data_IF_026892589554
#
_entry.id   IF_026892589554
#
_cell.length_a   1.000
_cell.length_b   1.000
_cell.length_c   1.000
_cell.angle_alpha   90.00
_cell.angle_beta   90.00
_cell.angle_gamma   90.00
#
_symmetry.space_group_name_H-M   'P 1'
#
loop_
_entity.id
_entity.type
_entity.pdbx_description
1 polymer ?
#
# COMPACT_ATOMS: atom_id res chain seq x y z
N UNK A 1 9.64 -6.15 -2.57
CA UNK A 1 10.62 -5.28 -3.07
C UNK A 1 12.47 -5.50 -2.39
N UNK A 2 12.20 -6.81 -2.23
CA UNK A 2 13.63 -7.01 -1.68
C UNK A 2 14.65 -6.18 -0.25
N UNK A 3 13.50 -5.90 0.59
CA UNK A 3 13.51 -4.98 1.81
C UNK A 3 12.10 -5.29 2.77
N UNK A 4 12.23 -6.24 2.86
CA UNK A 4 10.84 -6.60 4.48
C UNK A 4 11.31 -6.96 5.09
N UNK A 5 11.01 -6.22 6.23
CA UNK A 5 11.32 -6.53 7.59
C UNK A 5 10.28 -6.69 8.59
N UNK A 6 10.79 -7.08 9.58
CA UNK A 6 9.67 -7.42 10.95
C UNK A 6 8.54 -6.16 11.17
N UNK A 7 8.67 -5.37 10.65
CA UNK A 7 7.82 -4.07 10.59
C UNK A 7 6.71 -4.33 8.85
N UNK A 8 6.69 -5.08 8.73
CA UNK A 8 6.46 -5.40 6.78
C UNK A 8 5.16 -6.51 7.42
N UNK A 9 4.12 -6.39 6.53
CA UNK A 9 2.98 -7.43 6.55
C UNK A 9 3.38 -8.43 5.15
N UNK A 10 2.88 -9.99 4.68
CA UNK A 10 3.03 -10.58 3.83
C UNK A 10 1.81 -10.25 2.75
N UNK A 11 2.19 -9.48 1.65
CA UNK A 11 1.79 -9.03 0.58
C UNK A 11 1.78 -10.62 -0.43
N UNK A 12 0.46 -11.12 -1.02
CA UNK A 12 0.68 -12.47 -1.78
C UNK A 12 -0.39 -11.80 -2.84
N UNK A 13 -0.32 -12.59 -4.00
CA UNK A 13 -1.24 -13.10 -5.22
C UNK A 13 -1.29 -14.57 -5.72
N UNK A 14 -2.60 -15.06 -5.40
CA UNK A 14 -2.39 -16.58 -6.48
C UNK A 14 -3.04 -16.25 -7.00
N UNK A 15 -2.56 -17.03 -8.10
CA UNK A 15 -2.86 -16.61 -9.68
C UNK A 15 -3.86 -17.88 -9.73
N UNK A 16 -5.31 -18.25 -9.77
CA UNK A 16 -6.16 -19.22 -10.30
C UNK A 16 -6.59 -19.54 -11.90
N UNK A 17 -6.73 -20.68 -12.34
CA UNK A 17 -7.16 -20.67 -13.62
C UNK A 17 -7.74 -20.06 -13.70
N UNK A 18 -9.16 -20.15 -13.13
CA UNK A 18 -10.63 -19.53 -13.47
C UNK A 18 -11.28 -19.04 -12.32
N UNK A 19 -12.37 -18.20 -12.29
CA UNK A 19 -13.08 -17.38 -11.20
C UNK A 19 -13.35 -18.94 -10.17
N UNK A 20 -13.24 -18.42 -9.01
CA UNK A 20 -13.67 -19.57 -7.75
C UNK A 20 -15.04 -19.77 -7.63
N UNK A 21 -14.92 -21.09 -7.83
CA UNK A 21 -16.47 -21.25 -7.45
C UNK A 21 -16.79 -21.61 -5.75
N UNK A 22 -17.93 -21.68 -5.26
CA UNK A 22 -18.33 -21.05 -4.16
C UNK A 22 -17.91 -22.19 -3.08
N UNK A 23 -17.92 -23.22 -3.84
CA UNK A 23 -17.37 -24.13 -2.63
C UNK A 23 -15.56 -24.18 -2.52
N UNK A 24 -14.45 -23.46 -3.55
CA UNK A 24 -13.11 -23.09 -3.20
C UNK A 24 -13.03 -21.95 -2.82
N UNK A 25 -14.58 -20.39 -2.62
CA UNK A 25 -14.43 -19.70 -1.78
C UNK A 25 -14.59 -20.21 -0.37
N UNK A 26 -15.62 -20.96 -0.16
CA UNK A 26 -15.71 -21.36 1.49
C UNK A 26 -14.58 -22.04 1.74
N UNK A 27 -14.04 -23.21 1.32
CA UNK A 27 -12.50 -24.04 1.74
C UNK A 27 -11.12 -22.56 1.77
N UNK A 28 -10.84 -21.47 0.83
CA UNK A 28 -10.20 -20.60 1.22
C UNK A 28 -10.27 -19.65 2.10
N UNK A 29 -11.78 -19.83 2.46
CA UNK A 29 -12.55 -18.67 3.80
C UNK A 29 -12.14 -19.38 5.16
N UNK A 30 -12.32 -21.04 5.21
CA UNK A 30 -11.61 -22.35 6.37
C UNK A 30 -9.96 -22.43 6.47
N UNK A 31 -9.61 -21.89 5.33
CA UNK A 31 -8.07 -22.09 5.26
C UNK A 31 -7.60 -20.75 6.11
N UNK A 32 -7.93 -19.57 5.73
CA UNK A 32 -7.68 -18.28 6.02
C UNK A 32 -8.22 -17.96 7.67
N UNK A 33 -9.25 -18.69 7.95
CA UNK A 33 -9.53 -18.57 9.18
C UNK A 33 -8.52 -19.38 10.59
N UNK A 34 -8.53 -20.25 9.54
CA UNK A 34 -7.23 -21.82 10.53
C UNK A 34 -5.79 -20.86 10.67
N UNK A 35 -5.44 -20.11 9.21
CA UNK A 35 -4.09 -19.68 9.33
C UNK A 35 -3.93 -18.08 10.64
N UNK A 36 -4.80 -17.46 10.31
CA UNK A 36 -5.00 -16.49 11.43
C UNK A 36 -5.05 -17.12 12.91
N UNK A 37 -5.46 -18.19 13.60
CA UNK A 37 -5.19 -18.55 14.43
C UNK A 37 -3.87 -19.16 14.83
N UNK A 38 -2.96 -19.01 13.76
CA UNK A 38 -1.86 -19.63 14.39
C UNK A 38 -0.66 -18.93 14.89
N UNK A 39 0.25 -19.21 16.09
CA UNK A 39 0.87 -18.48 16.58
C UNK A 39 2.03 -18.12 16.19
N UNK A 40 2.01 -17.32 14.71
CA UNK A 40 3.33 -17.90 13.80
C UNK A 40 3.25 -15.79 13.13
N UNK A 41 4.27 -14.79 13.45
CA UNK A 41 4.51 -13.60 13.45
C UNK A 41 3.82 -13.29 12.54
N UNK A 42 3.51 -13.52 11.26
CA UNK A 42 2.76 -12.82 9.95
C UNK A 42 1.18 -14.01 9.82
N UNK A 43 1.20 -14.79 10.52
CA UNK A 43 -0.57 -14.90 10.35
C UNK A 43 -1.48 -14.03 10.57
N UNK A 44 -1.78 -12.98 11.02
CA UNK A 44 -2.44 -11.96 11.50
C UNK A 44 -1.80 -11.07 10.39
N UNK A 45 -1.05 -11.04 9.65
CA UNK A 45 -0.46 -9.63 9.00
C UNK A 45 -0.20 -10.34 7.22
N UNK A 46 -1.86 -11.15 6.92
CA UNK A 46 -1.42 -11.80 5.38
C UNK A 46 -1.83 -10.72 4.88
N UNK A 47 -2.08 -10.09 3.50
CA UNK A 47 -2.94 -9.45 2.78
C UNK A 47 -2.44 -9.35 1.16
N UNK A 48 -3.64 -10.01 0.46
CA UNK A 48 -3.40 -10.00 -0.87
C UNK A 48 -4.90 -11.23 -1.45
N UNK A 49 -4.59 -11.59 -2.66
CA UNK A 49 -5.79 -11.89 -3.33
C UNK A 49 -5.93 -13.01 -4.32
N UNK A 50 -6.54 -13.80 -4.69
CA UNK A 50 -7.19 -14.88 -5.66
C UNK A 50 -7.21 -14.40 -6.81
N UNK A 51 -6.78 -13.90 -7.85
CA UNK A 51 -6.83 -13.81 -9.14
C UNK A 51 -7.06 -14.43 -10.70
N UNK A 52 -7.96 -14.51 -10.96
CA UNK A 52 -8.33 -15.55 -12.47
C UNK A 52 -7.12 -14.88 -13.21
N UNK A 53 -5.80 -15.70 -13.79
CA UNK A 53 -5.11 -15.70 -14.93
C UNK A 53 -5.10 -14.48 -15.90
N UNK A 54 -6.06 -14.63 -16.77
CA UNK A 54 -6.41 -14.03 -17.64
C UNK A 54 -6.72 -12.30 -16.66
N UNK A 55 -7.55 -12.74 -16.06
CA UNK A 55 -7.31 -11.18 -15.48
C UNK A 55 -6.32 -10.46 -14.91
N UNK A 56 -5.47 -10.96 -14.39
CA UNK A 56 -3.82 -10.81 -13.54
C UNK A 56 -3.35 -9.91 -14.65
N UNK A 57 -3.44 -10.55 -16.05
CA UNK A 57 -2.31 -10.81 -17.05
C UNK A 57 -2.21 -9.15 -17.33
N UNK A 58 -3.92 -8.55 -17.88
CA UNK A 58 -3.36 -6.65 -18.00
C UNK A 58 -3.38 -5.75 -16.78
N UNK A 59 -3.05 -5.05 -16.62
CA UNK A 59 -3.88 -3.65 -15.92
C UNK A 59 -5.52 -3.70 -16.46
N UNK A 60 -5.96 -3.33 -15.50
CA UNK A 60 -7.56 -3.24 -15.54
C UNK A 60 -7.87 -1.52 -15.13
N UNK A 61 -8.57 -0.84 -15.86
CA UNK A 61 -8.92 0.25 -15.63
C UNK A 61 -10.28 0.30 -14.53
N UNK A 62 -11.42 -1.11 -14.57
CA UNK A 62 -12.34 -0.88 -13.80
C UNK A 62 -12.06 -1.72 -12.56
N UNK A 63 -10.66 -1.95 -12.31
CA UNK A 63 -10.19 -2.68 -11.10
C UNK A 63 -11.59 -3.41 -10.26
N UNK A 64 -11.77 -4.28 -11.16
CA UNK A 64 -13.12 -5.22 -10.47
C UNK A 64 -12.85 -5.96 -9.46
N UNK A 65 -13.41 -6.46 -8.93
CA UNK A 65 -12.93 -7.23 -7.67
C UNK A 65 -12.42 -8.72 -7.63
N UNK A 66 -11.30 -9.20 -6.68
CA UNK A 66 -10.47 -10.34 -6.76
C UNK A 66 -11.26 -10.86 -5.10
N UNK A 67 -10.92 -11.95 -5.03
CA UNK A 67 -11.49 -12.62 -3.92
C UNK A 67 -9.83 -12.66 -2.86
N UNK A 68 -10.04 -11.56 -1.92
CA UNK A 68 -9.47 -10.44 -1.25
C UNK A 68 -9.65 -10.24 0.30
N UNK A 69 -8.19 -10.87 1.23
CA UNK A 69 -7.41 -10.48 2.34
C UNK A 69 -7.25 -9.43 2.39
N UNK A 70 -7.56 -8.70 3.45
CA UNK A 70 -7.78 -7.32 3.93
C UNK A 70 -6.32 -7.84 5.59
N UNK A 71 -5.10 -7.24 5.56
CA UNK A 71 -4.35 -7.22 6.84
C UNK A 71 -4.93 -7.10 7.91
N UNK A 72 -4.89 -8.41 8.83
CA UNK A 72 -5.50 -8.36 10.39
C UNK A 72 -6.69 -8.70 9.51
N UNK A 73 -7.30 -8.71 8.84
CA UNK A 73 -9.01 -9.76 9.08
C UNK A 73 -9.04 -10.79 8.92
N UNK A 74 -9.90 -11.61 9.57
CA UNK A 74 -9.85 -13.47 9.37
C UNK A 74 -10.98 -13.60 7.85
N UNK A 75 -11.88 -12.84 7.41
CA UNK A 75 -12.66 -13.19 6.32
C UNK A 75 -12.11 -12.22 5.37
N UNK A 76 -12.11 -13.23 4.08
CA UNK A 76 -11.84 -12.72 2.75
C UNK A 76 -13.37 -12.33 2.33
N UNK A 77 -13.36 -11.09 0.89
CA UNK A 77 -14.03 -10.38 0.76
C UNK A 77 -13.93 -10.18 -0.97
N UNK A 78 -14.79 -9.58 -1.34
CA UNK A 78 -14.73 -9.70 -3.15
C UNK A 78 -14.36 -7.82 -3.35
N UNK A 79 -13.18 -7.77 -3.74
CA UNK A 79 -12.35 -6.12 -3.66
C UNK A 79 -11.17 -5.81 -4.67
N UNK A 80 -11.16 -4.85 -4.97
CA UNK A 80 -10.59 -4.01 -6.32
C UNK A 80 -8.94 -3.99 -5.71
N UNK A 81 -9.05 -3.77 -4.28
CA UNK A 81 -7.39 -3.42 -3.81
C UNK A 81 -6.41 -3.79 -4.08
N UNK A 82 -6.10 -4.85 -4.73
CA UNK A 82 -5.41 -5.69 -4.92
C UNK A 82 -4.96 -5.62 -6.62
N UNK A 83 -6.15 -5.19 -7.41
CA UNK A 83 -6.31 -5.15 -9.05
C UNK A 83 -5.98 -3.97 -9.16
N UNK A 84 -4.69 -3.50 -9.51
CA UNK A 84 -3.55 -2.20 -9.39
C UNK A 84 -2.17 -2.20 -10.45
N UNK A 85 -2.07 -1.23 -11.26
CA UNK A 85 -1.02 -1.38 -12.05
C UNK A 85 0.44 -1.54 -11.09
N UNK A 86 -0.06 -1.04 -9.76
CA UNK A 86 1.64 -0.74 -8.95
C UNK A 86 1.46 -2.51 -8.36
N UNK A 87 0.44 -3.14 -7.97
CA UNK A 87 0.51 -4.43 -7.49
C UNK A 87 1.22 -5.58 -8.67
N UNK A 88 0.53 -5.26 -9.93
CA UNK A 88 0.86 -6.24 -11.12
C UNK A 88 2.18 -5.81 -11.26
N UNK A 89 2.88 -4.54 -11.36
CA UNK A 89 4.49 -4.47 -11.46
C UNK A 89 5.35 -4.43 -9.96
N UNK A 90 4.79 -4.62 -8.83
CA UNK A 90 5.85 -5.36 -7.73
C UNK A 90 5.90 -6.95 -8.12
N UNK A 91 4.64 -7.43 -8.45
CA UNK A 91 4.55 -8.66 -8.70
C UNK A 91 5.29 -9.29 -9.76
N UNK A 92 5.20 -8.59 -11.09
CA UNK A 92 6.07 -9.12 -12.24
C UNK A 92 7.31 -8.70 -11.86
N UNK A 93 7.93 -7.35 -11.51
CA UNK A 93 9.37 -7.46 -11.34
C UNK A 93 10.48 -7.60 -10.34
N UNK A 94 9.46 -8.13 -9.07
CA UNK A 94 9.90 -8.10 -7.64
C UNK A 94 9.23 -8.74 -6.93
N UNK A 95 8.49 -9.90 -7.41
CA UNK A 95 7.81 -11.20 -6.80
C UNK A 95 8.58 -12.30 -6.85
N UNK A 96 7.87 -13.15 -5.36
CA UNK A 96 8.91 -14.27 -5.17
C UNK A 96 8.10 -15.20 -5.10
N UNK A 97 8.45 -16.34 -6.44
CA UNK A 97 8.05 -17.12 -6.57
C UNK A 97 7.97 -18.18 -5.37
N UNK A 98 6.68 -18.76 -5.15
CA UNK A 98 6.13 -20.13 -3.83
C UNK A 98 6.03 -21.42 -4.57
N UNK A 99 4.90 -21.19 -5.62
CA UNK A 99 4.72 -22.22 -6.50
C UNK A 99 4.42 -21.62 -7.71
N UNK A 100 4.38 -22.42 -9.11
CA UNK A 100 3.70 -21.80 -10.20
C UNK A 100 5.13 -21.35 -10.96
N UNK A 101 4.66 -20.89 -12.29
CA UNK A 101 5.17 -20.41 -13.35
C UNK A 101 5.98 -19.21 -12.74
N UNK A 102 7.06 -18.53 -13.44
CA UNK A 102 7.23 -17.04 -13.12
C UNK A 102 6.60 -16.17 -13.54
N UNK A 103 6.30 -14.93 -12.41
CA UNK A 103 5.78 -13.93 -12.37
C UNK A 103 5.34 -13.15 -14.31
N UNK A 104 6.35 -13.22 -15.13
CA UNK A 104 6.72 -12.47 -16.19
C UNK A 104 6.24 -13.16 -17.32
N UNK A 105 5.81 -14.87 -17.13
CA UNK A 105 4.95 -15.63 -17.84
C UNK A 105 3.41 -15.11 -17.68
N UNK A 106 2.88 -14.77 -16.55
CA UNK A 106 1.49 -14.18 -16.28
C UNK A 106 0.88 -13.19 -16.69
N UNK A 107 2.22 -12.37 -16.25
CA UNK A 107 2.00 -10.46 -16.40
C UNK A 107 2.73 -9.96 -17.71
N UNK A 108 1.46 -9.15 -18.63
CA UNK A 108 2.16 -8.53 -19.26
C UNK A 108 3.11 -6.95 -18.69
N UNK A 109 3.99 -6.72 -19.42
CA UNK A 109 4.77 -5.26 -18.78
C UNK A 109 3.83 -4.40 -18.66
N UNK A 110 3.70 -3.80 -17.60
CA UNK A 110 3.30 -2.55 -16.97
C UNK A 110 3.64 -1.43 -17.56
N UNK A 111 2.95 -0.71 -18.31
CA UNK A 111 2.48 0.51 -18.96
C UNK A 111 3.34 1.74 -17.41
N UNK A 112 4.85 2.35 -17.96
CA UNK A 112 5.43 3.56 -17.26
C UNK A 112 3.60 4.86 -16.98
N UNK A 113 3.12 4.85 -17.97
CA UNK A 113 2.00 5.44 -18.21
C UNK A 113 0.59 5.04 -16.91
N UNK A 114 0.69 3.85 -17.01
CA UNK A 114 -0.53 2.92 -15.76
C UNK A 114 -0.33 3.66 -14.69
N UNK A 115 1.59 3.08 -14.24
CA UNK A 115 1.67 3.60 -12.90
C UNK A 115 1.42 5.02 -12.46
N UNK A 116 1.95 5.63 -13.36
CA UNK A 116 1.78 7.38 -13.02
C UNK A 116 0.44 7.68 -13.18
N UNK A 117 -0.33 7.20 -14.04
CA UNK A 117 -1.89 7.52 -13.87
C UNK A 117 -2.63 7.18 -11.68
N UNK A 118 -2.16 5.95 -11.92
CA UNK A 118 -2.38 5.30 -10.56
C UNK A 118 -2.11 6.08 -9.14
N UNK A 119 -0.89 6.60 -9.32
CA UNK A 119 0.29 7.57 -8.54
C UNK A 119 -0.42 8.86 -8.39
N UNK A 120 -0.84 9.35 -9.10
CA UNK A 120 -1.88 10.44 -9.62
C UNK A 120 -2.95 10.74 -8.32
N UNK A 121 -4.00 9.65 -9.05
CA UNK A 121 -5.17 9.22 -8.64
C UNK A 121 -5.19 8.72 -6.58
N UNK A 122 -4.04 8.20 -6.43
CA UNK A 122 -3.41 7.77 -4.90
C UNK A 122 -3.41 9.15 -4.14
N UNK A 123 -2.37 10.20 -4.71
CA UNK A 123 -2.49 10.99 -4.26
C UNK A 123 -3.38 11.91 -4.02
N UNK A 124 -4.45 12.30 -4.50
CA UNK A 124 -5.63 13.02 -4.83
C UNK A 124 -6.49 12.43 -3.64
N UNK A 125 -6.78 10.73 -3.83
CA UNK A 125 -6.92 10.00 -2.54
C UNK A 125 -6.86 10.28 -1.18
N UNK A 126 -5.22 9.95 -0.94
CA UNK A 126 -4.61 10.06 -0.05
C UNK A 126 -4.61 11.60 0.86
N UNK A 127 -4.39 12.18 0.08
CA UNK A 127 -4.26 14.04 0.48
C UNK A 127 -6.03 14.22 0.99
N UNK A 128 -6.73 14.01 0.42
CA UNK A 128 -8.46 14.04 0.78
C UNK A 128 -8.61 13.39 2.19
N UNK A 129 -8.32 12.13 2.04
CA UNK A 129 -7.75 11.18 3.55
C UNK A 129 -7.56 12.20 4.58
N UNK A 130 -6.07 12.90 4.44
CA UNK A 130 -5.26 13.66 5.29
C UNK A 130 -5.93 14.75 5.77
N UNK A 131 -6.57 15.14 4.54
CA UNK A 131 -7.16 16.73 5.15
C UNK A 131 -8.73 16.40 6.18
N UNK A 132 -9.23 15.39 5.77
CA UNK A 132 -10.33 14.81 6.61
C UNK A 132 -9.61 14.16 7.58
N UNK A 133 -9.10 13.63 7.80
CA UNK A 133 -8.32 13.00 9.15
C UNK A 133 -8.00 14.68 9.87
N UNK A 134 -7.12 15.34 9.57
CA UNK A 134 -6.61 16.62 10.42
C UNK A 134 -7.98 17.15 10.79
N UNK A 135 -9.42 17.26 10.26
CA UNK A 135 -10.58 18.11 10.42
C UNK A 135 -10.69 17.60 11.78
N UNK A 136 -11.17 16.10 11.75
CA UNK A 136 -11.90 15.31 12.93
C UNK A 136 -11.00 15.58 14.18
N UNK A 137 -9.61 15.38 13.86
CA UNK A 137 -8.79 15.24 14.65
C UNK A 137 -8.79 16.59 15.59
N UNK A 138 -8.74 17.94 14.78
CA UNK A 138 -8.66 19.32 15.59
C UNK A 138 -10.65 19.10 16.24
N UNK A 139 -11.36 18.85 15.93
CA UNK A 139 -12.82 18.13 16.01
C UNK A 139 -13.24 17.91 17.92
N UNK A 140 -11.75 17.24 17.86
CA UNK A 140 -11.37 16.46 19.32
C UNK A 140 -11.61 15.29 19.09
N UNK A 141 -11.82 14.29 17.69
CA UNK A 141 -11.26 12.89 17.47
C UNK A 141 -10.24 12.72 17.16
N UNK A 142 -9.06 12.50 18.31
CA UNK A 142 -7.60 12.27 18.58
C UNK A 142 -7.33 11.10 17.77
N UNK A 143 -7.88 10.41 17.36
CA UNK A 143 -7.43 8.96 17.15
C UNK A 143 -7.83 9.12 15.47
N UNK A 144 -8.25 9.90 15.04
CA UNK A 144 -8.32 10.63 13.30
C UNK A 144 -7.37 10.76 12.88
N UNK A 145 -6.27 10.79 13.58
CA UNK A 145 -4.77 11.39 13.11
C UNK A 145 -3.62 10.77 13.86
N UNK A 146 -3.24 9.49 13.55
CA UNK A 146 -2.92 8.57 14.78
C UNK A 146 -1.49 8.74 14.65
N UNK A 147 -0.50 8.09 15.02
CA UNK A 147 1.66 8.17 15.12
C UNK A 147 1.31 6.85 14.36
N UNK A 148 0.39 6.34 13.84
CA UNK A 148 0.48 5.84 12.89
C UNK A 148 0.40 6.04 11.39
N UNK A 149 -0.64 7.04 11.36
CA UNK A 149 -1.09 7.18 10.23
C UNK A 149 -0.63 8.28 9.77
N UNK A 150 0.70 9.15 10.27
CA UNK A 150 1.48 9.85 9.99
C UNK A 150 2.85 9.69 9.61
N UNK A 151 3.27 8.83 9.74
CA UNK A 151 4.49 7.80 8.51
C UNK A 151 3.74 7.43 7.98
N UNK A 152 2.83 7.09 7.74
CA UNK A 152 2.07 6.51 6.67
C UNK A 152 1.76 7.39 5.80
N UNK A 153 1.47 8.63 5.93
CA UNK A 153 0.87 9.45 4.90
C UNK A 153 2.36 9.73 3.90
N UNK A 154 3.42 10.23 5.19
CA UNK A 154 4.34 10.43 4.81
C UNK A 154 5.59 9.68 3.78
N UNK A 155 5.45 8.79 4.16
CA UNK A 155 6.26 7.85 3.38
C UNK A 155 5.33 7.33 1.97
N UNK A 156 3.79 7.16 2.19
CA UNK A 156 3.39 7.27 0.62
C UNK A 156 3.15 8.19 -0.35
N UNK A 157 3.57 9.06 0.07
CA UNK A 157 3.56 10.56 -0.74
C UNK A 157 5.09 10.67 -1.09
N UNK A 158 5.47 9.66 -0.66
CA UNK A 158 7.23 9.79 -0.77
C UNK A 158 7.11 8.57 -2.13
N UNK A 159 6.66 7.23 -1.91
CA UNK A 159 6.93 6.60 -3.15
C UNK A 159 6.31 6.95 -4.45
N UNK A 160 4.98 7.77 -3.82
CA UNK A 160 4.10 7.81 -5.03
C UNK A 160 4.43 9.00 -6.11
N UNK A 161 5.57 10.19 -5.26
CA UNK A 161 6.71 11.04 -5.86
C UNK A 161 7.70 10.29 -6.62
N UNK A 162 8.24 9.20 -6.32
CA UNK A 162 8.97 8.37 -6.46
C UNK A 162 8.62 7.67 -8.21
N UNK A 163 7.71 6.95 -7.96
CA UNK A 163 6.89 6.42 -9.15
C UNK A 163 6.47 7.39 -10.04
N UNK A 164 5.92 8.51 -9.69
CA UNK A 164 5.95 9.68 -10.72
C UNK A 164 7.16 10.29 -11.87
N UNK A 165 8.47 9.97 -11.10
CA UNK A 165 9.62 10.35 -11.30
C UNK A 165 10.18 9.22 -12.13
N UNK A 166 10.46 7.87 -11.82
CA UNK A 166 10.94 6.81 -12.07
C UNK A 166 9.86 6.03 -12.85
N UNK A 167 8.93 5.80 -12.71
CA UNK A 167 7.92 4.78 -13.16
C UNK A 167 8.09 3.55 -12.72
N UNK A 168 8.50 4.25 -11.82
CA UNK A 168 8.79 2.33 -10.64
C UNK A 168 8.26 1.93 -9.53
N UNK A 169 8.11 1.00 -9.17
CA UNK A 169 7.48 1.25 -7.82
C UNK A 169 8.70 0.67 -6.67
N UNK A 170 8.74 1.25 -5.39
CA UNK A 170 10.19 1.28 -4.57
C UNK A 170 9.44 1.19 -3.23
N UNK A 171 9.76 0.81 -1.98
CA UNK A 171 9.81 0.68 -0.81
C UNK A 171 9.38 1.72 0.02
N UNK A 172 8.87 1.72 0.82
CA UNK A 172 8.59 3.23 2.06
C UNK A 172 10.12 3.24 2.83
N UNK A 173 11.09 2.59 3.07
CA UNK A 173 12.36 3.48 3.46
C UNK A 173 12.98 3.84 2.22
N UNK A 174 13.16 3.13 0.74
CA UNK A 174 13.89 3.61 -0.19
C UNK A 174 13.36 5.13 -1.19
N UNK A 175 12.06 4.91 -0.52
CA UNK A 175 10.97 6.21 -0.75
C UNK A 175 11.80 7.03 -0.22
N UNK A 176 11.44 6.99 0.84
CA UNK A 176 11.93 8.31 1.71
C UNK A 176 13.50 8.51 1.75
N UNK A 177 14.64 7.86 1.94
CA UNK A 177 15.83 8.34 1.42
C UNK A 177 15.68 9.11 0.25
N UNK A 178 15.09 8.89 -1.57
CA UNK A 178 15.17 9.44 -2.36
C UNK A 178 14.65 10.52 -2.32
N UNK A 179 13.45 10.73 -1.24
CA UNK A 179 12.74 11.65 -1.39
C UNK A 179 13.80 12.86 -0.46
N UNK A 180 14.54 12.68 0.48
CA UNK A 180 15.28 13.25 1.31
C UNK A 180 16.62 13.56 0.41
N UNK A 181 16.76 12.98 -0.71
CA UNK A 181 17.37 13.83 -1.82
C UNK A 181 16.92 14.59 -2.89
N UNK A 182 15.96 14.42 -2.98
CA UNK A 182 15.29 15.02 -4.22
C UNK A 182 13.90 15.96 -4.36
N UNK A 183 13.69 15.84 -2.98
CA UNK A 183 12.56 17.10 -2.02
C UNK A 183 13.36 18.67 -1.69
N UNK A 184 12.44 19.34 -1.43
CA UNK A 184 13.22 20.43 -0.57
C UNK A 184 13.83 19.93 0.83
N UNK A 185 14.77 20.61 1.06
CA UNK A 185 15.15 20.13 2.47
C UNK A 185 14.36 20.45 3.95
N UNK A 186 13.54 21.15 3.70
CA UNK A 186 12.64 21.96 4.72
C UNK A 186 11.91 20.32 5.03
N UNK A 187 11.41 19.46 4.29
CA UNK A 187 10.98 18.12 4.35
C UNK A 187 11.62 17.23 5.18
N UNK A 188 13.36 17.50 5.55
CA UNK A 188 14.15 16.19 5.70
C UNK A 188 13.55 16.21 7.23
N UNK A 189 13.90 16.81 8.25
CA UNK A 189 12.92 16.49 9.36
C UNK A 189 11.63 15.32 9.56
N UNK A 190 10.95 16.22 8.47
CA UNK A 190 9.57 15.07 8.78
C UNK A 190 9.77 13.34 8.07
N UNK A 191 10.41 13.88 7.18
CA UNK A 191 10.60 12.32 6.10
C UNK A 191 11.90 11.41 7.13
N UNK A 192 12.81 11.96 7.82
CA UNK A 192 13.72 11.12 8.92
C UNK A 192 12.55 10.63 10.05
N UNK A 193 12.05 11.89 10.46
CA UNK A 193 10.67 11.15 11.68
C UNK A 193 9.80 10.11 11.26
N UNK A 194 9.32 10.45 10.26
CA UNK A 194 8.13 8.67 9.64
C UNK A 194 8.90 7.70 9.71
N UNK A 195 10.56 7.94 8.47
CA UNK A 195 11.12 6.79 8.74
C UNK A 195 11.41 5.86 10.46
N UNK A 196 12.00 6.67 11.13
CA UNK A 196 12.21 6.24 12.56
C UNK A 196 10.87 6.13 13.46
N UNK A 197 9.77 6.42 13.03
CA UNK A 197 8.56 6.36 13.38
C UNK A 197 7.60 5.17 12.57
N UNK A 198 8.10 4.39 11.49
CA UNK A 198 7.82 3.61 11.12
C UNK A 198 7.50 2.30 11.93
N UNK A 199 8.60 1.43 12.74
CA UNK A 199 8.55 0.47 13.56
C UNK A 199 7.11 0.39 14.43
N UNK A 200 6.70 -0.80 14.61
CA UNK A 200 5.48 -1.09 15.45
C UNK A 200 4.18 -0.07 15.21
N UNK A 201 4.08 -0.53 13.74
CA UNK A 201 2.70 -0.01 12.61
C UNK A 201 1.57 0.00 14.06
N UNK A 202 1.34 -1.22 14.20
CA UNK A 202 -0.42 -2.05 14.80
C UNK A 202 -0.31 -1.21 16.40
N UNK A 203 1.01 -0.67 16.97
CA UNK A 203 0.49 0.01 18.82
C UNK A 203 0.32 0.90 18.20
N UNK A 204 0.72 2.14 16.97
CA UNK A 204 0.68 3.33 17.24
C UNK A 204 -0.62 3.69 16.69
N UNK A 205 -1.51 2.68 16.15
CA UNK A 205 -3.08 3.18 15.13
C UNK A 205 -3.79 4.09 17.24
N UNK A 206 -3.34 3.08 17.60
CA UNK A 206 -4.38 4.07 19.11
C UNK A 206 -3.33 5.14 19.95
N UNK A 207 -2.65 5.51 19.37
CA UNK A 207 -1.99 6.81 19.61
C UNK A 207 -1.90 7.96 19.03
N UNK A 208 -2.69 9.09 19.52
CA UNK A 208 -2.95 10.07 18.75
C UNK A 208 -1.36 10.80 18.39
N UNK A 209 -1.71 11.63 17.11
CA UNK A 209 -0.12 12.10 16.61
C UNK A 209 -0.25 13.52 17.38
N UNK A 210 1.06 13.82 17.09
CA UNK A 210 1.02 14.99 17.62
C UNK A 210 1.02 16.54 16.78
N UNK A 211 0.16 17.18 17.53
CA UNK A 211 -0.72 18.74 17.02
C UNK A 211 0.53 19.03 15.97
N UNK A 212 1.46 19.59 16.19
CA UNK A 212 2.21 19.95 15.12
C UNK A 212 2.73 19.04 14.23
N UNK A 213 3.09 17.77 14.53
CA UNK A 213 2.93 16.36 13.81
C UNK A 213 2.36 16.81 12.30
N UNK A 214 0.99 16.57 12.99
CA UNK A 214 -0.47 16.49 12.13
C UNK A 214 -0.38 18.14 11.16
N UNK A 215 0.04 19.26 11.52
CA UNK A 215 -0.25 20.27 10.87
C UNK A 215 1.05 20.30 9.48
N UNK A 216 2.05 19.65 10.39
CA UNK A 216 3.76 19.62 9.29
C UNK A 216 3.16 18.47 8.06
N UNK A 217 2.64 17.34 8.34
CA UNK A 217 2.24 16.33 7.62
C UNK A 217 0.97 16.70 6.09
N UNK A 218 0.16 17.62 6.95
CA UNK A 218 -0.67 18.46 6.03
C UNK A 218 0.05 18.88 4.92
N UNK A 219 0.72 20.37 5.57
CA UNK A 219 1.34 20.77 4.39
C UNK A 219 2.71 20.35 3.89
N UNK A 220 3.35 19.08 4.23
CA UNK A 220 3.95 18.28 3.49
C UNK A 220 3.18 17.62 2.23
N UNK A 221 1.96 17.58 2.48
CA UNK A 221 0.96 16.11 1.48
C UNK A 221 0.28 17.64 0.32
N UNK A 222 0.22 18.70 0.87
CA UNK A 222 -0.01 19.51 -0.27
C UNK A 222 1.11 19.88 -1.38
N UNK A 223 2.09 20.11 -0.31
CA UNK A 223 3.45 20.54 -1.72
C UNK A 223 3.57 19.02 -2.22
N UNK A 224 3.37 17.87 -1.49
CA UNK A 224 3.63 16.71 -3.04
C UNK A 224 2.53 17.01 -3.69
N UNK A 225 1.36 17.57 -3.91
CA UNK A 225 0.32 17.34 -4.80
C UNK A 225 0.71 18.47 -5.65
N UNK A 226 1.07 19.49 -5.52
CA UNK A 226 1.67 21.20 -6.47
C UNK A 226 2.56 20.43 -6.87
N UNK A 227 3.20 19.74 -6.61
CA UNK A 227 4.85 19.07 -7.08
C UNK A 227 3.98 18.08 -8.22
N UNK A 228 3.46 17.10 -7.87
CA UNK A 228 2.56 16.11 -8.84
C UNK A 228 1.67 16.91 -10.11
N UNK A 229 1.09 18.01 -9.47
CA UNK A 229 0.40 18.88 -10.71
C UNK A 229 1.23 19.77 -11.97
N UNK A 230 2.92 20.04 -11.83
CA UNK A 230 3.40 20.37 -12.61
C UNK A 230 4.63 19.75 -13.17
N UNK A 231 4.17 18.79 -13.42
CA UNK A 231 5.16 17.57 -13.70
C UNK A 231 4.57 16.92 -14.97
#
# INVERSE_FOLDING_TARGET
LGDADEHSDVDFVVAVEDELSAGEQAALQELHGRLFEREVAWAQHLEGSYAPKDRLRRVDPSRAAFFYLDNGARELVWDGHCNTAVVRWTLRERGVVLAGPEPKELLDPVPAAALRAEARTKLHEYAAWARESRDRYLAGDRLAFSRWQQPYLVLSFCRMLYTLAAAEVTSKPRAGEWALEELDSRWAALIRRALDDRPDPWRRVHEPADPEAVEETVRFVEDALRRAGGA
#
